data_IF_181638789191
#
_entry.id   IF_181638789191
#
_cell.length_a   1.000
_cell.length_b   1.000
_cell.length_c   1.000
_cell.angle_alpha   90.00
_cell.angle_beta   90.00
_cell.angle_gamma   90.00
#
_symmetry.space_group_name_H-M   'P 1'
#
loop_
_entity.id
_entity.type
_entity.pdbx_description
1 polymer ?
#
# COMPACT_ATOMS: atom_id res chain seq x y z
N UNK A 1 6.26 -7.79 4.25
CA UNK A 1 5.25 -6.59 3.96
C UNK A 1 5.66 -5.05 4.04
N UNK A 2 6.91 -4.89 5.39
CA UNK A 2 7.41 -3.35 4.96
C UNK A 2 7.97 -3.12 3.87
N UNK A 3 8.87 -3.93 3.53
CA UNK A 3 9.49 -4.06 2.27
C UNK A 3 8.99 -3.98 1.37
N UNK A 4 7.64 -4.67 0.88
CA UNK A 4 6.62 -4.71 -0.15
C UNK A 4 5.88 -3.27 -0.56
N UNK A 5 5.70 -2.78 0.61
CA UNK A 5 4.93 -1.46 0.45
C UNK A 5 6.26 -0.34 0.50
N UNK A 6 7.47 -0.68 0.79
CA UNK A 6 8.49 0.38 0.51
C UNK A 6 9.12 0.03 -1.14
N UNK A 7 9.03 -0.96 -1.35
CA UNK A 7 9.44 -1.15 -2.91
C UNK A 7 8.45 -1.13 -3.64
N UNK A 8 6.76 -0.66 -3.13
CA UNK A 8 6.07 0.01 -3.84
C UNK A 8 5.70 1.21 -4.26
N UNK A 9 5.99 2.33 -3.17
CA UNK A 9 6.36 3.50 -3.10
C UNK A 9 7.31 3.92 -3.90
N UNK A 10 8.26 3.07 -3.46
CA UNK A 10 9.80 3.47 -4.71
C UNK A 10 8.92 3.23 -6.22
N UNK A 11 8.76 2.23 -6.25
CA UNK A 11 8.18 1.65 -8.13
C UNK A 11 7.03 2.93 -8.34
N UNK A 12 6.55 3.24 -7.56
CA UNK A 12 5.43 4.71 -7.58
C UNK A 12 6.24 5.53 -8.07
N UNK A 13 7.13 6.03 -7.14
CA UNK A 13 7.94 7.25 -7.22
C UNK A 13 8.87 7.22 -8.73
N UNK A 14 9.38 6.03 -8.93
CA UNK A 14 10.36 5.83 -9.95
C UNK A 14 9.41 5.79 -11.79
N UNK A 15 8.14 5.44 -11.64
CA UNK A 15 7.44 5.99 -12.75
C UNK A 15 6.20 6.97 -12.91
N UNK A 16 6.50 7.81 -12.09
CA UNK A 16 5.51 9.31 -12.05
C UNK A 16 6.74 10.35 -11.50
N UNK A 17 7.61 10.79 -12.77
CA UNK A 17 8.41 11.97 -11.90
C UNK A 17 8.09 13.34 -11.57
N UNK A 18 7.00 13.31 -11.56
CA UNK A 18 5.46 14.57 -11.36
C UNK A 18 5.65 14.42 -9.88
N UNK A 19 5.05 12.92 -9.31
CA UNK A 19 4.76 12.78 -8.07
C UNK A 19 6.20 12.51 -6.90
N UNK A 20 7.65 11.77 -7.91
CA UNK A 20 8.67 12.19 -7.11
C UNK A 20 8.93 13.33 -6.59
N UNK A 21 9.07 14.20 -7.78
CA UNK A 21 9.26 16.11 -7.53
C UNK A 21 8.31 16.82 -6.50
N UNK A 22 7.15 16.30 -6.33
CA UNK A 22 6.29 16.94 -5.57
C UNK A 22 6.63 16.73 -4.34
N UNK A 23 6.87 15.22 -4.03
CA UNK A 23 7.37 14.42 -2.58
C UNK A 23 8.70 15.10 -2.39
N UNK A 24 9.47 15.53 -3.35
CA UNK A 24 10.91 15.65 -2.72
C UNK A 24 10.84 17.32 -2.18
N UNK A 25 10.00 18.01 -3.20
CA UNK A 25 10.21 19.63 -2.68
C UNK A 25 9.12 19.53 -1.88
N UNK A 26 8.46 19.04 -1.10
CA UNK A 26 7.64 19.24 0.32
C UNK A 26 7.76 17.76 0.95
N UNK A 27 8.96 17.77 2.10
CA UNK A 27 8.51 16.87 2.67
C UNK A 27 7.86 16.43 3.74
N UNK A 28 6.57 17.32 4.05
CA UNK A 28 5.65 17.15 4.45
C UNK A 28 4.32 16.28 4.17
N UNK A 29 4.62 15.59 2.98
CA UNK A 29 4.09 14.73 2.36
C UNK A 29 4.43 13.22 2.54
N UNK A 30 5.26 13.38 2.72
CA UNK A 30 6.22 11.76 3.48
C UNK A 30 4.92 10.93 4.16
N UNK A 31 4.67 10.88 5.24
CA UNK A 31 3.73 10.55 6.05
C UNK A 31 2.45 10.30 4.87
N UNK A 32 1.55 10.56 4.12
CA UNK A 32 0.75 10.95 3.20
C UNK A 32 1.55 9.70 1.83
N UNK A 33 2.94 9.69 1.37
CA UNK A 33 3.25 9.02 0.60
C UNK A 33 3.37 7.52 1.54
N UNK A 34 3.50 7.33 2.59
CA UNK A 34 3.85 5.88 3.47
C UNK A 34 2.36 5.75 3.21
N UNK A 35 1.00 5.99 3.47
CA UNK A 35 0.03 5.84 3.89
C UNK A 35 -0.51 5.27 2.37
N UNK A 36 0.04 6.00 1.54
CA UNK A 36 -0.40 5.27 -0.10
C UNK A 36 -0.18 4.63 -0.49
N UNK A 37 1.61 4.16 -0.23
CA UNK A 37 2.37 3.21 -0.60
C UNK A 37 1.35 1.70 0.04
N UNK A 38 1.20 1.92 1.39
CA UNK A 38 0.53 0.54 1.71
C UNK A 38 -0.93 0.80 1.25
N UNK A 39 -1.81 1.66 0.66
CA UNK A 39 -3.15 1.23 -0.08
C UNK A 39 -2.60 0.83 -1.21
N UNK A 40 -1.77 1.17 -1.77
CA UNK A 40 -1.79 0.77 -3.30
C UNK A 40 -0.61 -0.25 -3.26
N UNK A 41 -0.06 -0.98 -2.85
CA UNK A 41 1.03 -1.64 -2.33
C UNK A 41 -0.06 -3.07 -2.09
N UNK A 42 -1.35 -3.10 -0.89
CA UNK A 42 -1.66 -3.93 -0.56
C UNK A 42 -0.55 -5.25 -0.08
N UNK A 43 0.22 -4.67 0.63
CA UNK A 43 1.16 -5.88 1.33
C UNK A 43 0.59 -7.46 1.38
N UNK A 44 -0.44 -7.61 1.99
CA UNK A 44 -1.47 -8.78 2.22
C UNK A 44 -2.68 -8.27 1.58
N UNK A 45 -2.85 -9.57 0.98
CA UNK A 45 -4.10 -9.40 -0.11
C UNK A 45 -5.37 -9.75 0.13
N UNK A 46 -5.37 -10.63 1.48
CA UNK A 46 -6.76 -10.83 2.09
C UNK A 46 -6.65 -11.66 3.45
N UNK A 47 -7.63 -11.45 4.49
CA UNK A 47 -7.71 -12.45 5.68
C UNK A 47 -8.62 -13.43 5.32
N UNK A 48 -8.84 -14.67 5.96
CA UNK A 48 -10.23 -15.69 6.35
C UNK A 48 -11.14 -15.20 7.09
N UNK A 49 -12.04 -15.32 7.29
CA UNK A 49 -12.84 -15.29 9.02
C UNK A 49 -13.96 -16.77 8.59
N UNK A 50 -14.60 -16.89 9.87
CA UNK A 50 -15.58 -17.99 9.88
C UNK A 50 -16.45 -17.30 10.58
N UNK A 51 -17.84 -17.48 10.07
CA UNK A 51 -19.38 -17.09 10.64
C UNK A 51 -19.21 -17.75 11.96
N UNK A 52 -19.77 -17.11 12.93
CA UNK A 52 -19.80 -17.63 14.21
C UNK A 52 -21.46 -17.94 14.67
N UNK A 53 -21.74 -16.95 13.91
CA UNK A 53 -23.80 -17.13 13.56
C UNK A 53 -23.97 -16.86 12.33
N UNK A 54 -25.35 -17.30 12.35
CA UNK A 54 -26.36 -17.15 10.56
C UNK A 54 -25.89 -15.55 10.79
N UNK A 55 -25.96 -15.06 9.87
CA UNK A 55 -26.18 -13.25 10.04
C UNK A 55 -25.90 -13.21 8.52
N UNK A 56 -26.41 -11.23 8.03
CA UNK A 56 -26.66 -11.48 6.45
C UNK A 56 -25.69 -10.10 6.57
N UNK A 57 -24.99 -9.97 5.30
CA UNK A 57 -23.84 -8.95 5.03
C UNK A 57 -24.55 -9.02 3.12
N UNK A 58 -24.85 -7.27 3.19
CA UNK A 58 -25.16 -6.77 1.44
C UNK A 58 -26.37 -7.32 1.10
N UNK A 59 -27.23 -7.94 1.84
CA UNK A 59 -28.94 -8.48 1.33
C UNK A 59 -28.12 -10.32 1.08
N UNK A 60 -27.05 -10.40 1.28
CA UNK A 60 -26.77 -11.97 1.42
C UNK A 60 -26.71 -12.43 2.49
N UNK A 61 -27.73 -13.90 2.50
CA UNK A 61 -27.37 -14.85 4.08
C UNK A 61 -25.67 -15.52 4.03
N UNK A 62 -25.44 -15.74 5.30
CA UNK A 62 -24.10 -16.20 5.56
C UNK A 62 -24.61 -17.05 6.65
N UNK A 63 -24.30 -18.30 6.83
CA UNK A 63 -24.31 -19.25 7.55
C UNK A 63 -23.39 -19.23 8.86
N UNK A 64 -23.70 -19.87 9.78
CA UNK A 64 -22.59 -20.37 10.95
C UNK A 64 -21.61 -21.25 10.77
N UNK A 65 -20.45 -20.84 10.25
CA UNK A 65 -19.23 -21.80 9.68
C UNK A 65 -18.93 -21.18 8.66
N UNK A 66 -19.70 -20.82 7.58
CA UNK A 66 -19.17 -20.43 6.33
C UNK A 66 -17.72 -19.48 6.19
N UNK A 67 -16.88 -19.86 5.53
CA UNK A 67 -15.79 -18.78 5.32
C UNK A 67 -16.10 -17.40 4.73
N UNK A 68 -15.53 -16.37 4.91
CA UNK A 68 -15.21 -15.39 4.26
C UNK A 68 -14.11 -14.56 4.48
N UNK A 69 -14.00 -14.71 2.50
CA UNK A 69 -12.74 -13.73 2.19
C UNK A 69 -12.20 -12.42 2.43
N UNK A 70 -11.70 -11.23 3.30
CA UNK A 70 -11.86 -10.21 3.49
C UNK A 70 -10.36 -9.72 2.37
N UNK A 71 -11.17 -9.26 1.41
CA UNK A 71 -10.19 -9.06 -0.15
C UNK A 71 -9.86 -7.67 0.46
N UNK A 72 -8.74 -7.15 0.98
CA UNK A 72 -8.09 -5.67 1.23
C UNK A 72 -7.71 -5.00 -0.07
N UNK A 73 -7.24 -6.07 -0.80
CA UNK A 73 -6.99 -5.41 -2.29
C UNK A 73 -8.05 -5.00 -2.66
N UNK A 74 -9.23 -5.53 -2.97
CA UNK A 74 -10.55 -4.69 -3.64
C UNK A 74 -11.09 -3.49 -2.57
N UNK A 75 -10.95 -4.02 -1.45
CA UNK A 75 -11.37 -2.47 -0.85
C UNK A 75 -10.43 -1.64 -0.70
N UNK A 76 -8.91 -1.68 -0.98
CA UNK A 76 -8.21 -0.31 -0.69
C UNK A 76 -8.12 0.08 -2.25
N UNK A 77 -8.95 -0.34 -3.10
CA UNK A 77 -9.29 0.08 -4.73
C UNK A 77 -10.75 0.29 -4.87
N UNK A 78 -11.83 0.73 -4.07
CA UNK A 78 -12.77 0.66 -4.21
C UNK A 78 -13.07 1.96 -4.41
N UNK A 79 -13.59 2.07 -5.96
CA UNK A 79 -13.77 3.68 -5.95
C UNK A 79 -14.65 4.63 -5.20
N UNK A 80 -16.00 3.60 -4.77
CA UNK A 80 -17.11 4.68 -3.53
C UNK A 80 -16.17 5.13 -2.75
N UNK A 81 -15.09 4.89 -2.38
CA UNK A 81 -13.77 5.24 -1.38
C UNK A 81 -13.01 5.92 -1.39
N UNK A 82 -12.75 5.86 -3.00
CA UNK A 82 -11.34 6.20 -2.76
C UNK A 82 -11.31 7.44 -4.37
N UNK A 83 -11.16 7.95 -4.73
CA UNK A 83 -11.46 8.88 -6.11
C UNK A 83 -9.85 7.98 -6.42
N UNK A 84 -10.09 8.04 -8.08
CA UNK A 84 -8.93 7.36 -9.21
C UNK A 84 -8.30 6.32 -8.34
N UNK A 85 -8.42 5.22 -7.48
CA UNK A 85 -8.31 4.01 -6.94
C UNK A 85 -6.90 3.73 -7.31
N UNK A 86 -6.64 3.41 -8.47
CA UNK A 86 -5.31 2.91 -9.54
C UNK A 86 -4.00 4.32 -8.90
N UNK A 87 -4.26 5.45 -9.39
CA UNK A 87 -3.60 6.13 -9.07
C UNK A 87 -2.89 5.93 -7.54
N UNK A 88 -1.79 6.06 -7.80
CA UNK A 88 -1.00 6.25 -6.43
C UNK A 88 -0.92 7.91 -6.44
N UNK A 89 -0.64 8.59 -4.93
CA UNK A 89 -1.21 9.90 -4.72
C UNK A 89 -0.55 10.28 -3.08
N UNK A 90 0.73 10.87 -3.27
CA UNK A 90 0.94 11.11 -1.75
C UNK A 90 0.19 11.85 -0.99
N UNK A 91 -0.22 13.13 -1.55
CA UNK A 91 -0.92 13.95 -0.68
C UNK A 91 -2.65 13.25 -0.93
N UNK A 92 -2.86 12.13 -1.24
CA UNK A 92 -4.09 11.41 -0.91
C UNK A 92 -5.10 11.86 -0.01
N UNK A 93 -6.15 12.17 0.23
CA UNK A 93 -7.05 12.42 1.73
C UNK A 93 -8.43 12.64 1.45
N UNK A 94 -9.18 12.03 2.03
CA UNK A 94 -9.43 11.16 3.04
C UNK A 94 -8.56 9.78 2.37
N UNK A 95 -7.27 9.25 3.39
CA UNK A 95 -6.46 7.67 3.00
C UNK A 95 -7.36 6.45 3.81
N UNK A 96 -8.37 5.82 3.31
CA UNK A 96 -9.21 5.20 4.51
C UNK A 96 -8.77 3.24 4.15
N UNK A 97 -7.55 2.98 4.10
CA UNK A 97 -7.38 2.04 3.54
C UNK A 97 -7.44 0.93 4.87
N UNK A 98 -7.66 -0.36 4.34
CA UNK A 98 -7.85 -1.42 4.99
C UNK A 98 -6.56 -2.37 5.21
N UNK A 99 -5.22 -2.01 4.32
CA UNK A 99 -3.95 -2.95 4.57
C UNK A 99 -3.67 -2.97 6.08
N UNK A 100 -3.80 -2.85 6.89
CA UNK A 100 -3.57 -3.49 8.20
C UNK A 100 -4.86 -4.29 8.60
N UNK A 101 -5.70 -4.13 8.25
CA UNK A 101 -7.16 -4.57 8.49
C UNK A 101 -7.97 -3.65 9.48
N UNK A 102 -8.86 -4.32 10.62
CA UNK A 102 -9.42 -3.75 11.32
C UNK A 102 -9.87 -4.32 12.78
N UNK A 103 -10.85 -3.75 13.59
CA UNK A 103 -10.66 -4.55 14.82
C UNK A 103 -10.10 -4.93 15.80
N UNK A 104 -10.63 -5.85 16.40
CA UNK A 104 -9.76 -7.07 17.67
C UNK A 104 -8.17 -7.55 16.89
N UNK A 105 -8.18 -7.53 15.43
CA UNK A 105 -7.16 -7.85 14.84
C UNK A 105 -6.24 -6.68 14.10
N UNK A 106 -6.51 -5.79 14.45
CA UNK A 106 -5.82 -4.67 13.74
C UNK A 106 -4.00 -4.90 13.60
N UNK A 107 -3.71 -4.89 12.87
CA UNK A 107 -1.84 -5.10 12.62
C UNK A 107 -1.54 -4.34 14.07
N UNK A 108 -0.41 -5.13 14.79
CA UNK A 108 -0.15 -4.64 16.02
C UNK A 108 1.11 -4.10 15.69
N UNK A 109 2.35 -4.26 14.42
CA UNK A 109 3.31 -3.77 13.69
C UNK A 109 2.62 -2.56 12.92
N UNK A 110 1.99 -1.94 13.07
CA UNK A 110 1.25 -0.46 12.02
C UNK A 110 2.14 0.94 11.81
N UNK A 111 2.89 0.91 13.00
CA UNK A 111 3.09 1.82 13.80
C UNK A 111 4.47 1.79 13.60
N UNK A 112 4.96 1.01 13.70
CA UNK A 112 6.55 0.40 13.39
C UNK A 112 6.70 0.37 12.03
N UNK A 113 6.09 -0.36 11.07
CA UNK A 113 5.95 -0.31 10.32
C UNK A 113 6.09 1.14 9.47
N UNK A 114 5.22 2.09 9.22
CA UNK A 114 4.90 3.36 9.06
C UNK A 114 6.10 4.30 9.77
N UNK A 115 6.79 3.94 10.78
CA UNK A 115 7.98 4.86 11.38
C UNK A 115 9.27 4.66 10.71
N UNK A 116 9.59 2.93 10.25
CA UNK A 116 10.33 2.71 9.05
C UNK A 116 10.25 3.69 8.11
N UNK A 117 9.61 3.15 7.36
CA UNK A 117 8.96 3.89 6.07
C UNK A 117 9.26 5.19 5.95
N UNK A 118 8.41 6.02 6.73
CA UNK A 118 8.86 7.45 7.02
C UNK A 118 10.04 7.69 7.22
N UNK A 119 11.14 7.56 8.01
CA UNK A 119 12.47 7.69 8.32
C UNK A 119 13.41 7.04 7.06
N UNK A 120 13.17 5.82 6.70
CA UNK A 120 13.75 5.90 5.40
C UNK A 120 13.71 6.70 4.20
N UNK A 121 12.68 7.43 3.73
CA UNK A 121 12.22 7.94 2.65
C UNK A 121 12.44 9.63 3.37
N UNK A 122 12.74 10.23 4.57
CA UNK A 122 13.20 11.32 4.99
C UNK A 122 14.78 11.21 4.77
N UNK A 123 15.40 10.19 5.30
CA UNK A 123 16.56 9.86 4.89
C UNK A 123 17.19 10.11 3.19
N UNK A 124 16.02 8.99 2.51
CA UNK A 124 17.04 8.59 1.28
C UNK A 124 16.92 10.21 0.28
N UNK A 125 15.09 10.68 0.35
CA UNK A 125 14.60 11.50 -0.77
C UNK A 125 15.57 12.41 -0.91
N UNK A 126 15.99 13.24 0.18
CA UNK A 126 17.16 14.49 -0.51
C UNK A 126 18.42 14.09 -0.80
N UNK A 127 18.83 12.55 -0.59
CA UNK A 127 20.26 12.37 -1.61
C UNK A 127 19.78 12.05 -3.31
N UNK A 128 18.44 11.80 -3.00
CA UNK A 128 18.03 11.54 -4.64
C UNK A 128 17.81 12.84 -5.79
N UNK A 129 18.97 12.56 -6.18
CA UNK A 129 18.78 13.72 -8.07
C UNK A 129 17.31 13.26 -8.83
N UNK A 130 17.08 12.08 -8.91
CA UNK A 130 16.62 11.35 -10.20
C UNK A 130 16.26 9.51 -9.69
N UNK A 131 15.13 9.28 -10.22
CA UNK A 131 14.58 8.41 -10.25
C UNK A 131 13.81 7.43 -11.12
N UNK A 132 13.82 7.05 -11.86
CA UNK A 132 13.36 5.92 -12.95
C UNK A 132 13.67 4.64 -12.94
N UNK A 133 12.42 3.62 -13.41
CA UNK A 133 13.10 2.50 -13.89
C UNK A 133 13.99 2.15 -14.93
N UNK A 134 14.25 1.19 -14.50
CA UNK A 134 15.63 0.56 -15.42
C UNK A 134 14.86 -0.82 -15.76
N UNK A 135 14.21 -0.90 -16.09
CA UNK A 135 13.74 -2.31 -17.10
C UNK A 135 12.08 -3.42 -16.19
N UNK A 136 11.62 -3.92 -16.61
CA UNK A 136 10.93 -4.82 -16.17
C UNK A 136 10.16 -5.16 -14.49
N UNK A 137 9.40 -4.69 -14.43
CA UNK A 137 9.32 -4.80 -12.45
C UNK A 137 8.74 -6.29 -12.48
N UNK A 138 8.82 -6.97 -11.97
CA UNK A 138 8.46 -8.54 -11.65
C UNK A 138 7.75 -8.78 -10.42
N UNK A 139 6.32 -9.11 -9.96
CA UNK A 139 6.10 -9.29 -9.00
C UNK A 139 6.01 -10.28 -7.87
N UNK A 140 5.99 -10.66 -6.99
CA UNK A 140 5.59 -11.88 -6.79
C UNK A 140 4.06 -12.81 -6.91
N UNK A 141 4.30 -13.94 -7.39
CA UNK A 141 3.46 -15.06 -7.01
C UNK A 141 2.95 -15.49 -6.17
N UNK A 142 1.81 -15.17 -5.32
CA UNK A 142 1.69 -15.78 -3.83
C UNK A 142 0.19 -15.26 -4.04
N UNK A 143 -0.42 -16.48 -3.34
CA UNK A 143 -1.69 -15.49 -3.02
C UNK A 143 -1.94 -15.03 -2.11
N UNK A 144 -1.24 -14.67 -1.43
CA UNK A 144 -1.45 -14.16 0.05
C UNK A 144 -0.90 -12.98 0.25
N UNK A 145 0.37 -12.73 -0.34
CA UNK A 145 1.36 -11.55 -0.27
C UNK A 145 1.55 -11.23 -1.34
N UNK A 146 1.76 -9.72 -1.92
CA UNK A 146 2.05 -9.17 -2.87
C UNK A 146 3.26 -8.15 -2.51
N UNK A 147 3.68 -7.85 -3.54
CA UNK A 147 4.99 -6.89 -3.71
C UNK A 147 6.11 -7.04 -5.17
N UNK A 148 6.70 -6.32 -4.80
CA UNK A 148 7.87 -6.37 -6.23
C UNK A 148 8.72 -7.19 -5.48
N UNK A 149 9.01 -8.66 -6.27
CA UNK A 149 9.83 -9.24 -6.55
C UNK A 149 11.41 -8.80 -7.04
N UNK A 150 11.61 -8.31 -8.32
CA UNK A 150 12.43 -7.22 -8.88
C UNK A 150 11.82 -6.13 -9.19
N UNK A 151 12.83 -4.99 -9.10
CA UNK A 151 11.84 -3.80 -9.07
C UNK A 151 13.56 -2.88 -9.89
N UNK A 152 13.98 -3.31 -11.12
CA UNK A 152 15.16 -2.58 -11.41
C UNK A 152 14.99 -0.90 -11.06
N UNK A 153 15.56 -0.19 -11.16
CA UNK A 153 15.70 1.22 -10.93
C UNK A 153 17.00 1.79 -11.10
N UNK A 154 16.96 2.90 -12.16
CA UNK A 154 18.10 3.93 -12.26
C UNK A 154 17.44 5.47 -11.06
N UNK A 155 19.10 5.60 -10.82
CA UNK A 155 18.80 6.73 -10.02
C UNK A 155 20.47 7.59 -9.82
N UNK A 156 20.24 8.96 -9.54
CA UNK A 156 21.44 10.22 -9.24
C UNK A 156 21.38 10.58 -8.26
N UNK A 157 22.47 10.35 -7.56
CA UNK A 157 22.60 11.08 -6.24
C UNK A 157 23.53 12.78 -6.11
N UNK A 158 22.62 13.48 -5.33
CA UNK A 158 23.69 15.09 -5.40
C UNK A 158 24.83 14.22 -5.38
#
# INVERSE_FOLDING_TARGET
TTSSSTAGAIWALARDPVEFAKVKANPDLIPGLVDEAIRWMTPVKHFMRSATADTELGGRKIAKGDWLMLCYASGNRDEEVFEEPDRFRSDRKPNRYVAFGDGAHLCLGQYLAKLEMRILFEELLPHLKSLSLDGEVKMTQAYFVNGPKKLPIRFEVN
#
